data_IF_056648903938
#
_entry.id   IF_056648903938
#
_cell.length_a   1.000
_cell.length_b   1.000
_cell.length_c   1.000
_cell.angle_alpha   90.00
_cell.angle_beta   90.00
_cell.angle_gamma   90.00
#
_symmetry.space_group_name_H-M   'P 1'
#
loop_
_entity.id
_entity.type
_entity.pdbx_description
1 polymer ?
#
# COMPACT_ATOMS: atom_id res chain seq x y z
N UNK A 1 16.02 -9.39 -44.81
CA UNK A 1 17.26 -8.20 -44.51
C UNK A 1 16.60 -8.01 -43.26
N UNK A 2 17.27 -9.08 -41.93
CA UNK A 2 16.88 -8.83 -40.35
C UNK A 2 17.89 -7.29 -40.00
N UNK A 3 16.92 -6.96 -39.40
CA UNK A 3 17.49 -5.68 -38.66
C UNK A 3 17.65 -5.85 -37.12
N UNK A 4 18.79 -6.32 -36.22
CA UNK A 4 18.91 -6.72 -35.11
C UNK A 4 18.53 -5.28 -34.48
N UNK A 5 17.53 -5.22 -33.71
CA UNK A 5 17.67 -3.90 -32.36
C UNK A 5 18.19 -4.23 -31.32
N UNK A 6 19.61 -4.02 -31.49
CA UNK A 6 20.52 -4.17 -30.27
C UNK A 6 20.45 -2.28 -29.37
N UNK A 7 20.18 -3.06 -28.38
CA UNK A 7 21.25 -2.03 -27.31
C UNK A 7 20.54 -0.76 -27.50
N UNK A 8 19.43 -0.78 -25.44
CA UNK A 8 19.86 -0.10 -24.79
C UNK A 8 19.06 -1.20 -23.31
N UNK A 9 19.90 -1.34 -22.53
CA UNK A 9 20.28 -1.39 -21.17
C UNK A 9 20.38 -0.61 -20.42
N UNK A 10 19.73 0.85 -20.60
CA UNK A 10 19.97 1.24 -19.30
C UNK A 10 19.97 0.81 -18.39
N UNK A 11 20.87 1.03 -17.26
CA UNK A 11 20.94 0.60 -16.17
C UNK A 11 20.21 1.45 -15.19
N UNK A 12 18.81 1.33 -15.54
CA UNK A 12 18.36 1.89 -14.13
C UNK A 12 19.30 2.04 -12.45
N UNK A 13 20.21 2.95 -12.85
CA UNK A 13 20.65 3.53 -11.42
C UNK A 13 20.02 4.26 -10.67
N UNK A 14 19.43 3.89 -9.69
CA UNK A 14 18.16 4.50 -8.89
C UNK A 14 19.12 6.05 -8.23
N UNK A 15 18.53 6.77 -8.81
CA UNK A 15 19.20 7.70 -8.28
C UNK A 15 18.58 8.21 -7.01
N UNK A 16 18.90 8.12 -6.19
CA UNK A 16 18.96 8.99 -4.96
C UNK A 16 18.76 10.27 -4.99
N UNK A 17 17.44 10.49 -5.06
CA UNK A 17 16.53 11.73 -4.89
C UNK A 17 15.97 12.11 -3.14
N UNK A 18 17.08 12.41 -2.49
CA UNK A 18 16.54 12.53 -1.46
C UNK A 18 15.53 12.99 -0.97
N UNK A 19 14.27 12.88 -1.05
CA UNK A 19 12.82 12.73 -0.33
C UNK A 19 13.49 14.24 0.79
N UNK A 20 12.90 15.08 -0.01
CA UNK A 20 13.03 16.79 0.32
C UNK A 20 12.02 16.18 1.72
N UNK A 21 12.18 16.96 2.83
CA UNK A 21 12.09 16.62 4.75
C UNK A 21 10.29 16.64 4.75
N UNK A 22 9.42 16.62 3.71
CA UNK A 22 7.75 16.49 4.08
C UNK A 22 7.82 15.13 5.11
N UNK A 23 7.85 15.76 6.54
CA UNK A 23 6.75 14.78 7.08
C UNK A 23 5.30 13.69 6.81
N UNK A 24 5.83 12.56 7.02
CA UNK A 24 4.61 12.00 6.40
C UNK A 24 2.99 12.21 6.98
N UNK A 25 2.21 11.86 5.75
CA UNK A 25 0.92 12.86 5.98
C UNK A 25 0.47 11.71 6.34
N UNK A 26 -0.72 12.11 7.63
CA UNK A 26 -1.65 11.51 8.18
C UNK A 26 -2.93 11.05 7.46
N UNK A 27 -3.70 9.94 7.95
CA UNK A 27 -5.36 9.59 7.07
C UNK A 27 -5.78 8.94 7.89
N UNK A 28 -7.04 8.45 7.21
CA UNK A 28 -8.24 7.30 7.21
C UNK A 28 -8.35 6.60 6.04
N UNK A 29 -8.79 5.63 6.23
CA UNK A 29 -9.41 4.59 4.75
C UNK A 29 -10.19 4.20 5.10
N UNK A 30 -11.32 4.27 4.31
CA UNK A 30 -12.48 2.75 3.82
C UNK A 30 -11.70 1.69 3.29
N UNK A 31 -11.61 0.29 3.63
CA UNK A 31 -11.71 -0.79 2.46
C UNK A 31 -13.03 -1.87 2.72
N UNK A 32 -13.43 -1.98 1.58
CA UNK A 32 -14.06 -2.93 1.03
C UNK A 32 -13.68 -4.12 0.13
N UNK A 33 -13.74 -5.51 1.28
CA UNK A 33 -13.18 -6.55 0.37
C UNK A 33 -14.21 -6.80 -1.07
N UNK A 34 -13.25 -6.87 -2.00
CA UNK A 34 -13.96 -6.77 -3.60
C UNK A 34 -14.17 -8.60 -4.20
N UNK A 35 -12.81 -8.77 -3.44
CA UNK A 35 -12.35 -9.96 -4.13
C UNK A 35 -11.68 -11.50 -3.31
N UNK A 36 -11.74 -12.34 -3.30
CA UNK A 36 -11.26 -13.15 -1.86
C UNK A 36 -10.70 -14.17 -2.77
N UNK A 37 -9.19 -15.27 -2.98
CA UNK A 37 -9.25 -16.28 -3.20
C UNK A 37 -8.19 -17.09 -1.91
N UNK A 38 -8.29 -18.27 -1.74
CA UNK A 38 -8.07 -19.27 -0.98
C UNK A 38 -7.04 -20.31 -1.45
N UNK A 39 -5.52 -20.15 -0.86
CA UNK A 39 -4.50 -20.90 -1.42
C UNK A 39 -4.17 -22.05 -0.17
N UNK A 40 -4.55 -23.25 -0.81
CA UNK A 40 -4.78 -24.71 1.26
C UNK A 40 -2.80 -24.91 0.89
N UNK A 41 -2.54 -25.38 1.63
CA UNK A 41 -1.70 -26.01 2.21
C UNK A 41 -1.47 -26.88 3.19
N UNK A 42 -0.61 -27.63 3.17
CA UNK A 42 -0.86 -28.92 3.95
C UNK A 42 -0.84 -28.16 5.64
N UNK A 43 0.28 -27.77 5.81
CA UNK A 43 0.38 -26.97 7.38
C UNK A 43 -0.27 -25.42 7.60
N UNK A 44 -0.93 -24.50 6.35
CA UNK A 44 -1.54 -23.58 6.35
C UNK A 44 -2.21 -23.28 5.41
N UNK A 45 -2.96 -22.06 5.31
CA UNK A 45 -3.73 -21.75 4.18
C UNK A 45 -2.91 -20.14 3.99
N UNK A 46 -2.91 -20.01 2.39
CA UNK A 46 -2.88 -18.77 2.24
C UNK A 46 -4.15 -17.68 1.87
N UNK A 47 -4.27 -16.65 2.51
CA UNK A 47 -5.67 -15.71 1.88
C UNK A 47 -4.88 -14.52 0.76
N UNK A 48 -5.83 -14.27 0.38
CA UNK A 48 -5.45 -13.43 -0.57
C UNK A 48 -6.60 -12.15 -1.33
N UNK A 49 -7.09 -11.52 -0.56
CA UNK A 49 -7.68 -10.34 -0.65
C UNK A 49 -7.81 -9.08 -1.39
N UNK A 50 -8.78 -8.57 -2.31
CA UNK A 50 -8.28 -7.78 -2.69
C UNK A 50 -9.40 -6.59 -2.39
N UNK A 51 -8.99 -5.47 -2.25
CA UNK A 51 -10.01 -4.43 -1.37
C UNK A 51 -9.96 -3.05 -2.15
N UNK A 52 -11.37 -2.72 -2.41
CA UNK A 52 -11.36 -1.48 -2.78
C UNK A 52 -11.65 -0.39 -2.01
N UNK A 53 -10.64 0.79 -1.69
CA UNK A 53 -10.81 1.78 -0.70
C UNK A 53 -10.44 2.98 -1.01
N UNK A 54 -11.05 3.79 -0.53
CA UNK A 54 -11.25 5.13 -0.40
C UNK A 54 -9.96 6.03 1.01
N UNK A 55 -9.43 6.79 0.82
CA UNK A 55 -8.05 7.40 1.67
C UNK A 55 -8.53 8.79 1.54
N UNK A 56 -8.36 9.37 2.92
CA UNK A 56 -8.59 10.66 3.31
C UNK A 56 -7.47 10.53 4.10
N UNK A 57 -6.89 12.14 3.29
CA UNK A 57 -5.65 12.18 3.99
C UNK A 57 -5.53 13.86 4.99
N UNK A 58 -5.06 13.71 5.77
CA UNK A 58 -4.71 14.73 6.67
C UNK A 58 -4.32 15.67 6.56
N UNK A 59 -4.90 16.97 6.70
CA UNK A 59 -4.02 18.04 6.48
C UNK A 59 -2.98 18.52 4.95
N UNK A 60 -3.76 17.34 3.84
CA UNK A 60 -2.85 17.36 2.95
C UNK A 60 -2.47 18.77 2.58
N UNK A 61 -1.26 19.22 1.34
CA UNK A 61 -0.26 19.93 0.92
C UNK A 61 -1.18 21.08 0.08
N UNK A 62 -1.20 22.13 -0.37
CA UNK A 62 -1.37 23.00 -1.49
C UNK A 62 -1.53 22.35 -2.49
N UNK A 63 -2.70 22.00 -3.45
CA UNK A 63 -2.45 20.89 -4.72
C UNK A 63 -2.72 19.53 -4.78
N UNK A 64 -2.79 18.89 -3.48
CA UNK A 64 -3.22 17.54 -3.15
C UNK A 64 -4.64 17.40 -3.06
N UNK A 65 -5.41 16.71 -3.45
CA UNK A 65 -6.35 16.06 -3.36
C UNK A 65 -6.70 15.87 -1.99
N UNK A 66 -7.83 15.96 -1.26
CA UNK A 66 -7.98 15.50 0.17
C UNK A 66 -8.40 13.85 -0.15
N UNK A 67 -9.06 13.34 -0.98
CA UNK A 67 -9.05 12.08 -1.00
C UNK A 67 -8.68 11.22 -2.31
N UNK A 68 -8.42 9.81 -2.21
CA UNK A 68 -7.88 9.01 -3.40
C UNK A 68 -8.66 7.85 -3.16
N UNK A 69 -9.10 7.16 -4.18
CA UNK A 69 -9.29 6.16 -4.72
C UNK A 69 -8.11 5.07 -4.63
N UNK A 70 -8.19 4.14 -4.33
CA UNK A 70 -6.81 3.03 -4.02
C UNK A 70 -7.37 1.78 -4.27
N UNK A 71 -6.41 0.75 -5.06
CA UNK A 71 -6.84 -1.20 -4.61
C UNK A 71 -5.32 -1.93 -3.75
N UNK A 72 -6.00 -2.07 -2.80
CA UNK A 72 -5.15 -3.00 -2.22
C UNK A 72 -5.06 -4.78 -2.15
N UNK A 73 -4.03 -5.56 -2.40
CA UNK A 73 -3.95 -6.71 -2.55
C UNK A 73 -2.98 -6.75 -1.09
N UNK A 74 -4.05 -7.80 -0.45
CA UNK A 74 -3.42 -8.47 0.59
C UNK A 74 -3.07 -10.14 0.91
N UNK A 75 -2.02 -10.40 1.34
CA UNK A 75 -2.04 -11.71 1.69
C UNK A 75 -1.74 -12.06 3.26
N UNK A 76 -2.68 -13.16 3.37
CA UNK A 76 -2.44 -13.39 5.39
C UNK A 76 -2.20 -14.69 4.83
N UNK A 77 -1.24 -15.00 6.16
CA UNK A 77 -1.11 -16.31 6.04
C UNK A 77 -1.45 -17.10 7.50
N UNK A 78 -2.47 -17.95 7.59
CA UNK A 78 -3.03 -18.63 8.58
C UNK A 78 -1.71 -20.39 8.78
N UNK A 79 -1.48 -20.26 9.90
CA UNK A 79 -1.27 -21.98 10.43
C UNK A 79 -2.51 -22.99 10.70
N UNK A 80 -2.40 -24.26 10.25
CA UNK A 80 -3.52 -25.04 10.57
C UNK A 80 -4.27 -24.98 11.98
N UNK A 81 -5.38 -24.92 12.18
CA UNK A 81 -5.73 -24.46 13.74
C UNK A 81 -5.67 -23.29 14.33
N UNK A 82 -5.31 -22.16 13.63
CA UNK A 82 -5.23 -20.98 14.24
C UNK A 82 -6.00 -20.53 13.76
N UNK A 83 -6.72 -19.21 14.26
CA UNK A 83 -8.28 -18.13 13.72
C UNK A 83 -7.40 -17.08 13.08
N UNK A 84 -5.87 -16.49 13.85
CA UNK A 84 -5.35 -15.58 14.11
C UNK A 84 -4.30 -15.72 12.78
N UNK A 85 -4.17 -14.63 11.92
CA UNK A 85 -2.51 -14.32 10.82
C UNK A 85 -1.51 -14.80 11.93
N UNK A 86 -0.83 -15.85 11.15
CA UNK A 86 0.78 -15.56 11.23
C UNK A 86 1.75 -14.02 10.90
N UNK A 87 0.98 -13.85 10.16
CA UNK A 87 1.74 -13.00 9.20
C UNK A 87 1.25 -12.40 7.69
N UNK A 88 0.87 -11.20 7.57
CA UNK A 88 0.73 -10.68 6.53
C UNK A 88 1.68 -9.64 5.81
N UNK A 89 1.46 -9.54 3.91
CA UNK A 89 1.70 -8.39 3.50
C UNK A 89 1.01 -7.88 2.64
N UNK A 90 0.68 -6.60 2.34
CA UNK A 90 -0.23 -6.00 1.47
C UNK A 90 0.29 -5.16 0.62
N UNK A 91 0.20 -4.90 -0.82
CA UNK A 91 0.67 -3.88 -2.10
C UNK A 91 -1.01 -2.95 -2.13
N UNK A 92 -0.85 -1.45 -1.75
CA UNK A 92 -2.04 -1.00 -2.45
C UNK A 92 -1.10 0.03 -3.42
N UNK A 93 -2.14 0.60 -4.25
CA UNK A 93 -1.69 1.55 -5.10
C UNK A 93 -2.97 2.18 -5.66
N UNK A 94 -2.77 3.44 -5.95
CA UNK A 94 -3.53 4.66 -5.87
C UNK A 94 -3.21 5.02 -7.54
N UNK A 95 -3.95 6.01 -8.28
CA UNK A 95 -4.38 6.93 -9.06
C UNK A 95 -5.33 7.87 -8.64
N UNK A 96 -4.37 9.15 -8.51
CA UNK A 96 -5.30 10.36 -7.62
C UNK A 96 -5.82 11.09 -9.30
N UNK A 97 -7.02 11.81 -9.03
CA UNK A 97 -7.37 12.57 -9.70
C UNK A 97 -6.72 13.35 -10.69
N UNK A 98 -5.60 13.68 -10.66
CA UNK A 98 -4.61 14.43 -11.69
C UNK A 98 -3.83 13.61 -12.46
N UNK A 99 -3.97 12.24 -12.00
CA UNK A 99 -3.39 10.73 -12.88
C UNK A 99 -2.01 10.94 -12.16
N UNK A 100 -1.42 11.10 -11.21
CA UNK A 100 -0.68 11.14 -10.19
C UNK A 100 -0.69 9.35 -9.62
N UNK A 101 0.24 9.11 -9.60
CA UNK A 101 0.42 7.28 -9.24
C UNK A 101 1.50 7.09 -7.88
N UNK A 102 0.88 6.05 -6.44
CA UNK A 102 1.55 5.92 -5.92
C UNK A 102 1.30 4.27 -5.52
N UNK A 103 2.70 3.27 -5.01
CA UNK A 103 2.33 2.18 -4.62
C UNK A 103 3.15 2.37 -3.37
N UNK A 104 2.04 1.48 -2.21
CA UNK A 104 2.92 1.17 -1.23
C UNK A 104 2.86 -0.43 -0.77
N UNK A 105 3.75 -0.71 0.22
CA UNK A 105 3.76 -2.37 0.49
C UNK A 105 3.88 -1.72 2.22
N UNK A 106 2.93 -2.85 2.56
CA UNK A 106 2.59 -2.96 4.18
C UNK A 106 3.19 -4.35 4.77
N UNK A 107 3.70 -4.25 5.76
CA UNK A 107 4.63 -5.49 6.76
C UNK A 107 3.90 -5.47 7.90
N UNK A 108 4.08 -6.15 8.31
CA UNK A 108 4.26 -6.62 9.81
C UNK A 108 5.02 -5.46 10.96
N UNK A 109 4.11 -4.77 11.61
CA UNK A 109 5.21 -4.26 12.69
C UNK A 109 4.48 -4.12 14.18
N UNK A 110 5.25 -4.33 14.97
CA UNK A 110 4.79 -3.89 16.63
C UNK A 110 3.31 -3.09 17.22
N UNK A 111 3.29 -2.07 16.16
CA UNK A 111 2.61 -0.71 16.45
C UNK A 111 1.28 -1.15 15.72
N UNK A 112 0.98 -1.89 14.46
CA UNK A 112 0.59 -2.04 13.62
C UNK A 112 1.35 -2.60 12.12
N UNK A 113 1.09 -1.99 11.34
CA UNK A 113 1.06 -2.00 9.99
C UNK A 113 2.24 -1.11 9.46
N UNK A 114 3.30 -1.48 8.91
CA UNK A 114 4.52 -0.37 8.52
C UNK A 114 4.14 -0.35 6.66
N UNK A 115 3.21 0.78 6.90
CA UNK A 115 3.37 1.09 5.15
C UNK A 115 4.24 1.98 4.31
N UNK A 116 5.14 1.32 3.49
CA UNK A 116 6.03 2.12 2.91
C UNK A 116 5.67 2.49 1.89
N UNK A 117 5.65 3.73 1.42
CA UNK A 117 5.76 4.16 -0.08
C UNK A 117 6.83 3.99 -0.97
N UNK A 118 6.64 2.92 -1.53
CA UNK A 118 8.00 2.39 -2.57
C UNK A 118 8.28 3.04 -3.71
N UNK A 119 7.16 3.73 -4.07
CA UNK A 119 6.96 4.35 -5.73
C UNK A 119 5.89 5.61 -5.70
N UNK A 120 6.39 6.20 -6.44
CA UNK A 120 4.84 7.72 -6.70
C UNK A 120 5.62 8.64 -7.66
N UNK A 121 4.93 9.38 -8.85
CA UNK A 121 4.87 10.14 -9.61
C UNK A 121 4.62 11.35 -9.35
N UNK A 122 4.48 12.83 -10.23
CA UNK A 122 4.54 13.85 -10.17
C UNK A 122 4.31 14.11 -8.29
N UNK A 123 3.00 14.85 -7.52
CA UNK A 123 3.28 15.32 -6.59
C UNK A 123 3.65 14.22 -4.91
N UNK A 124 3.16 13.25 -5.41
CA UNK A 124 3.87 11.69 -5.10
C UNK A 124 5.27 11.30 -4.86
N UNK A 125 6.22 11.62 -5.55
CA UNK A 125 7.51 11.44 -6.05
C UNK A 125 7.84 11.99 -4.62
N UNK A 126 7.89 12.94 -3.67
CA UNK A 126 8.37 13.24 -2.85
C UNK A 126 7.96 12.20 -1.72
N UNK A 127 7.21 11.33 -1.51
CA UNK A 127 7.01 10.54 -0.45
C UNK A 127 7.46 9.32 -0.68
N UNK A 128 8.42 9.17 -1.66
CA UNK A 128 9.14 7.89 -2.12
C UNK A 128 10.02 7.31 -0.79
N UNK A 129 10.08 6.06 -0.15
CA UNK A 129 10.67 6.00 0.93
C UNK A 129 9.97 6.19 2.14
N UNK A 130 9.08 7.57 2.26
CA UNK A 130 8.07 7.59 3.76
C UNK A 130 7.68 6.83 4.06
N UNK A 131 7.68 6.96 5.81
CA UNK A 131 6.86 5.54 6.16
C UNK A 131 5.53 6.11 7.33
N UNK A 132 5.41 4.89 7.64
CA UNK A 132 3.81 5.58 8.36
C UNK A 132 3.34 3.62 9.33
N UNK A 133 3.10 3.80 10.51
CA UNK A 133 2.34 2.96 11.09
C UNK A 133 0.88 3.26 11.10
N UNK A 134 0.20 2.26 10.16
CA UNK A 134 -1.12 2.34 10.44
C UNK A 134 -1.70 1.60 10.86
N UNK A 135 -3.28 1.02 11.11
CA UNK A 135 -4.12 0.07 12.09
C UNK A 135 -5.43 -0.21 11.52
N UNK A 136 -6.00 -1.14 11.77
CA UNK A 136 -7.72 -1.07 11.62
C UNK A 136 -8.04 -0.76 12.99
N UNK A 137 -9.11 0.45 12.45
CA UNK A 137 -9.71 1.19 14.04
C UNK A 137 -11.17 0.16 14.22
N UNK A 138 -11.94 0.45 12.50
CA UNK A 138 -13.04 -0.63 13.12
C UNK A 138 -13.24 -1.65 12.04
N UNK A 139 -13.67 -2.99 12.69
CA UNK A 139 -14.22 -4.06 11.40
C UNK A 139 -15.44 -3.61 11.67
N UNK A 140 -16.32 -3.30 10.12
CA UNK A 140 -18.01 -2.79 10.60
C UNK A 140 -18.49 -4.08 9.83
N UNK A 141 -17.86 -5.16 8.98
CA UNK A 141 -18.14 -6.52 9.22
C UNK A 141 -17.23 -7.24 8.67
N UNK A 142 -17.52 -8.51 7.88
CA UNK A 142 -17.02 -9.65 7.32
C UNK A 142 -15.84 -8.95 6.00
N UNK A 143 -16.39 -7.70 5.33
CA UNK A 143 -15.67 -7.29 3.66
C UNK A 143 -15.13 -5.87 4.55
N UNK A 144 -15.80 -4.98 5.26
CA UNK A 144 -15.50 -3.79 4.99
C UNK A 144 -14.72 -3.33 6.22
N UNK A 145 -13.67 -2.25 6.24
CA UNK A 145 -13.16 -1.98 7.27
C UNK A 145 -12.42 -0.25 7.78
N UNK A 146 -12.58 0.27 8.74
CA UNK A 146 -12.15 1.60 8.81
C UNK A 146 -10.62 1.61 9.31
N UNK A 147 -9.81 2.28 8.66
CA UNK A 147 -8.52 2.48 9.19
C UNK A 147 -7.84 3.79 9.41
N UNK A 148 -6.88 3.82 10.04
CA UNK A 148 -5.36 5.00 10.30
C UNK A 148 -4.54 4.75 10.37
N UNK A 149 -3.65 6.19 9.83
CA UNK A 149 -2.22 5.79 9.54
C UNK A 149 -1.55 7.29 10.25
N UNK A 150 -0.47 7.49 10.69
CA UNK A 150 0.28 8.27 11.03
C UNK A 150 1.53 8.13 10.17
N UNK A 151 2.61 9.02 10.17
CA UNK A 151 3.87 9.55 10.17
C UNK A 151 4.47 8.50 11.19
N UNK A 152 5.79 7.92 11.06
CA UNK A 152 6.82 7.28 12.14
C UNK A 152 7.62 8.34 12.19
N UNK A 153 8.18 9.17 13.15
CA UNK A 153 8.83 10.40 13.29
C UNK A 153 10.87 9.35 13.12
#
# INVERSE_FOLDING_TARGET
MRKILAGSILALMPTLVLAGGHSGLGGTGTGITVDNEVMEGKTGVLVKNTTSDVWTWDNPPEGFHKATAATCTQFLTFAVGQEQPVGFVATCMSVDPDGDVSVSLLTPHPDGALITQTSGTGKWEAYNGVKWIGGTDIQIDANTSTYSWKATD
#
